data_IF_825086913481
#
_entry.id   IF_825086913481
#
_cell.length_a   1.000
_cell.length_b   1.000
_cell.length_c   1.000
_cell.angle_alpha   90.00
_cell.angle_beta   90.00
_cell.angle_gamma   90.00
#
_symmetry.space_group_name_H-M   'P 1'
#
loop_
_entity.id
_entity.type
_entity.pdbx_description
1 polymer ?
#
# COMPACT_ATOMS: atom_id res chain seq x y z
N UNK A 1 -4.30 13.16 -4.47
CA UNK A 1 -3.41 13.14 -3.67
C UNK A 1 -4.26 11.85 -3.20
N UNK A 2 -3.87 10.66 -2.83
CA UNK A 2 -4.36 9.57 -1.74
C UNK A 2 -3.86 9.20 -0.27
N UNK A 3 -5.31 9.11 0.18
CA UNK A 3 -5.16 8.97 1.97
C UNK A 3 -4.40 7.47 1.93
N UNK A 4 -3.37 7.62 2.90
CA UNK A 4 -2.60 6.32 3.12
C UNK A 4 -2.66 5.90 4.87
N UNK A 5 -2.17 4.72 5.28
CA UNK A 5 -1.73 4.69 6.75
C UNK A 5 -0.32 5.13 6.69
N UNK A 6 0.11 5.57 7.49
CA UNK A 6 1.63 5.29 7.37
C UNK A 6 2.16 5.38 9.18
N UNK A 7 3.09 4.95 9.31
CA UNK A 7 3.26 5.07 10.96
C UNK A 7 5.58 5.67 10.65
N UNK A 8 5.76 6.92 11.65
CA UNK A 8 7.04 7.29 11.41
C UNK A 8 8.08 6.80 12.79
N UNK A 9 7.40 5.89 13.51
CA UNK A 9 8.20 5.23 14.65
C UNK A 9 7.21 3.65 14.88
N UNK A 10 7.74 2.80 15.79
CA UNK A 10 7.26 1.97 15.96
C UNK A 10 6.46 1.84 16.97
N UNK A 11 5.39 0.84 17.42
CA UNK A 11 4.93 1.18 18.55
C UNK A 11 3.61 0.44 18.91
N UNK A 12 2.27 0.49 19.41
CA UNK A 12 1.21 0.46 19.24
C UNK A 12 0.08 0.86 18.09
N UNK A 13 -0.82 0.64 17.88
CA UNK A 13 -2.10 1.01 16.89
C UNK A 13 -2.04 3.24 17.27
N UNK A 14 -1.34 3.54 18.18
CA UNK A 14 -0.92 5.02 18.53
C UNK A 14 -0.54 5.47 17.19
N UNK A 15 0.71 4.69 16.95
CA UNK A 15 1.25 5.24 15.89
C UNK A 15 0.94 5.31 14.72
N UNK A 16 -0.39 4.92 14.34
CA UNK A 16 -0.64 4.58 12.86
C UNK A 16 -1.53 6.36 12.86
N UNK A 17 -0.92 6.26 11.42
CA UNK A 17 -1.42 8.42 11.14
C UNK A 17 -2.25 8.08 9.55
N UNK A 18 -3.18 8.56 9.39
CA UNK A 18 -3.51 9.36 7.94
C UNK A 18 -3.46 10.40 7.89
N UNK A 19 -2.18 10.38 5.95
CA UNK A 19 -1.26 10.94 5.47
C UNK A 19 -2.04 11.04 4.18
N UNK A 20 -2.33 12.21 3.48
CA UNK A 20 -2.35 12.57 1.73
C UNK A 20 -0.74 12.14 1.32
N UNK A 21 -0.56 11.35 0.43
CA UNK A 21 0.87 11.19 -0.70
C UNK A 21 0.12 10.87 -1.52
N UNK A 22 1.11 11.87 -2.96
CA UNK A 22 0.51 11.41 -4.38
C UNK A 22 1.31 10.26 -4.72
N UNK A 23 0.04 9.74 -5.60
CA UNK A 23 0.70 8.33 -6.16
C UNK A 23 0.84 9.02 -7.44
N UNK A 24 2.05 8.43 -8.17
CA UNK A 24 2.69 8.27 -9.76
C UNK A 24 2.13 7.58 -10.41
N UNK A 25 2.40 7.80 -11.53
CA UNK A 25 2.12 7.08 -12.43
C UNK A 25 2.78 5.91 -12.91
N UNK A 26 2.54 4.28 -12.70
CA UNK A 26 3.05 3.48 -12.52
C UNK A 26 4.30 3.34 -13.86
N UNK A 27 5.34 2.53 -13.02
CA UNK A 27 6.46 2.57 -14.07
C UNK A 27 6.58 1.12 -14.71
N UNK A 28 7.46 1.04 -15.34
CA UNK A 28 7.50 -0.70 -16.57
C UNK A 28 7.50 -1.66 -15.38
N UNK A 29 6.28 -2.45 -15.76
CA UNK A 29 5.62 -3.51 -15.55
C UNK A 29 4.83 -3.10 -13.91
N UNK A 30 4.93 -2.06 -13.65
CA UNK A 30 3.64 -1.42 -12.12
C UNK A 30 2.52 -1.43 -13.10
N UNK A 31 1.22 -1.47 -12.25
CA UNK A 31 -0.04 -1.10 -12.56
C UNK A 31 -0.51 0.00 -11.55
N UNK A 32 -1.68 0.59 -11.99
CA UNK A 32 -1.96 1.33 -10.30
C UNK A 32 -3.59 0.79 -10.44
N UNK A 33 -3.69 0.75 -9.10
CA UNK A 33 -5.19 -0.13 -8.72
C UNK A 33 -5.90 1.08 -7.82
N UNK A 34 -7.10 1.50 -8.24
CA UNK A 34 -8.20 1.96 -7.37
C UNK A 34 -8.59 1.32 -6.38
N UNK A 35 -8.42 0.96 -5.05
CA UNK A 35 -8.69 0.16 -4.32
C UNK A 35 -9.82 0.08 -3.46
N UNK A 36 -10.77 -0.68 -3.46
CA UNK A 36 -11.93 -0.58 -2.78
C UNK A 36 -11.91 -1.43 -1.74
N UNK A 37 -11.02 -2.01 -1.69
CA UNK A 37 -11.19 -2.74 -0.12
C UNK A 37 -9.90 -3.73 0.20
N UNK A 38 -9.86 -3.42 1.58
CA UNK A 38 -8.40 -4.13 2.01
C UNK A 38 -8.84 -5.58 2.89
N UNK A 39 -7.69 -6.50 2.80
CA UNK A 39 -7.50 -7.08 3.89
C UNK A 39 -6.54 -6.82 5.40
N UNK A 40 -6.78 -6.85 6.16
CA UNK A 40 -6.02 -6.94 7.60
C UNK A 40 -5.48 -8.52 7.60
N UNK A 41 -4.01 -8.33 8.15
CA UNK A 41 -3.37 -9.34 8.36
C UNK A 41 -2.25 -9.15 9.83
N UNK A 42 -2.20 -10.06 10.70
CA UNK A 42 -1.58 -10.01 11.58
C UNK A 42 -0.33 -9.60 11.60
N UNK A 43 0.54 -10.03 10.44
CA UNK A 43 2.21 -9.31 10.52
C UNK A 43 2.38 -8.23 10.22
N UNK A 44 1.02 -7.08 9.82
CA UNK A 44 1.13 -5.85 10.23
C UNK A 44 1.33 -4.97 11.25
N UNK A 45 0.68 -5.94 12.08
CA UNK A 45 0.79 -5.41 13.92
C UNK A 45 2.55 -5.81 14.07
N UNK A 46 2.88 -6.93 13.62
CA UNK A 46 4.48 -7.00 13.99
C UNK A 46 4.95 -6.24 13.51
N UNK A 47 5.01 -6.11 12.14
CA UNK A 47 5.46 -4.99 11.19
C UNK A 47 5.58 -3.43 11.93
N UNK A 48 4.72 -3.11 12.25
CA UNK A 48 4.13 -2.04 12.86
C UNK A 48 5.11 -1.88 14.36
N UNK A 49 5.29 -3.11 14.81
CA UNK A 49 5.65 -2.30 16.44
C UNK A 49 7.13 -2.83 16.36
N UNK A 50 7.55 -3.19 14.96
CA UNK A 50 9.33 -3.39 14.95
C UNK A 50 9.32 -4.98 15.21
N UNK A 51 8.60 -5.98 15.75
CA UNK A 51 8.67 -7.13 15.49
C UNK A 51 9.18 -7.86 14.74
N UNK A 52 8.39 -7.72 13.30
CA UNK A 52 8.56 -8.59 12.20
C UNK A 52 10.21 -8.66 11.71
N UNK A 53 10.17 -9.83 11.11
CA UNK A 53 11.26 -10.09 9.97
C UNK A 53 12.38 -9.28 9.81
N UNK A 54 11.55 -8.23 8.51
CA UNK A 54 11.90 -7.24 7.61
C UNK A 54 11.43 -5.91 8.92
N UNK A 55 12.51 -5.18 8.94
CA UNK A 55 12.07 -3.93 9.76
C UNK A 55 11.67 -2.93 8.84
N UNK A 56 10.97 -2.17 9.55
CA UNK A 56 10.33 -0.96 8.19
C UNK A 56 11.26 0.07 8.19
N UNK A 57 11.91 1.05 6.70
CA UNK A 57 12.22 1.94 6.55
C UNK A 57 11.38 2.91 7.11
N UNK A 58 11.27 3.87 7.87
CA UNK A 58 10.33 4.86 8.50
C UNK A 58 10.67 6.10 7.88
N UNK A 59 9.82 6.84 7.64
CA UNK A 59 8.32 6.61 7.74
C UNK A 59 7.80 5.53 6.80
N UNK A 60 6.61 4.66 7.30
CA UNK A 60 6.49 3.47 6.58
C UNK A 60 5.05 3.09 6.65
N UNK A 61 4.05 2.65 5.72
CA UNK A 61 2.89 2.04 4.98
C UNK A 61 2.61 0.43 5.60
N UNK A 62 1.63 0.45 5.55
CA UNK A 62 1.20 -1.13 5.98
C UNK A 62 0.21 -1.54 4.51
N UNK A 63 0.42 -2.72 4.96
CA UNK A 63 -0.83 -3.11 3.58
C UNK A 63 -0.12 -4.70 2.98
N UNK A 64 -0.67 -5.74 2.99
CA UNK A 64 0.12 -6.90 1.94
C UNK A 64 -1.51 -7.35 0.69
N UNK A 65 -2.85 -6.76 1.28
CA UNK A 65 -4.36 -7.29 0.82
C UNK A 65 -4.97 -6.09 0.25
N UNK A 66 -5.33 -6.36 -1.14
CA UNK A 66 -6.14 -5.01 -1.63
C UNK A 66 -7.14 -5.62 -2.75
N UNK A 67 -8.00 -5.35 -2.51
CA UNK A 67 -8.85 -5.46 -4.33
C UNK A 67 -9.02 -4.37 -4.86
N UNK A 68 -9.45 -4.06 -5.97
CA UNK A 68 -10.03 -2.81 -6.49
C UNK A 68 -10.03 -3.06 -8.35
N UNK A 69 -10.08 -2.19 -8.78
CA UNK A 69 -9.70 -1.83 -9.97
C UNK A 69 -8.94 -1.22 -10.59
N UNK A 70 -8.24 -1.22 -11.58
CA UNK A 70 -6.89 -0.97 -12.68
C UNK A 70 -7.39 0.37 -13.16
N UNK A 71 -6.88 1.29 -13.10
CA UNK A 71 -7.16 2.38 -13.51
C UNK A 71 -5.79 3.12 -14.13
N UNK A 72 -4.41 2.49 -14.11
CA UNK A 72 -3.57 2.97 -15.60
C UNK A 72 -2.90 1.74 -15.38
N UNK A 73 -2.11 1.72 -16.28
CA UNK A 73 -1.16 0.35 -16.62
C UNK A 73 0.17 1.40 -17.01
N UNK A 74 1.65 0.84 -16.26
CA UNK A 74 3.02 0.89 -16.86
C UNK A 74 3.06 0.21 -18.34
N UNK A 75 4.36 0.63 -18.83
CA UNK A 75 4.85 0.10 -19.99
C UNK A 75 4.82 -1.05 -19.76
N UNK A 76 5.08 -2.14 -20.42
CA UNK A 76 5.51 -3.80 -21.24
C UNK A 76 4.42 -4.69 -20.07
N UNK A 77 3.04 -3.91 -19.42
CA UNK A 77 2.15 -4.54 -18.72
C UNK A 77 0.87 -4.92 -19.66
N UNK A 78 0.99 -6.71 -19.64
CA UNK A 78 -0.24 -7.30 -20.50
C UNK A 78 -1.02 -8.17 -19.80
N UNK A 79 -2.26 -8.45 -20.40
CA UNK A 79 -2.88 -9.20 -19.97
C UNK A 79 -4.20 -8.57 -18.50
N UNK A 80 -3.64 -7.33 -18.63
CA UNK A 80 -4.99 -6.45 -17.70
C UNK A 80 -5.45 -5.35 -18.33
N UNK A 81 -6.75 -4.89 -18.49
CA UNK A 81 -7.16 -3.86 -18.80
C UNK A 81 -7.66 -2.92 -18.23
N UNK A 82 -7.65 -1.54 -18.28
CA UNK A 82 -7.99 -0.35 -17.66
C UNK A 82 -9.81 -0.52 -17.42
N UNK A 83 -10.13 -0.17 -16.12
CA UNK A 83 -10.94 -0.48 -15.40
C UNK A 83 -11.80 -2.60 -15.19
N UNK A 84 -10.77 -3.01 -15.31
CA UNK A 84 -10.47 -4.84 -14.86
C UNK A 84 -10.58 -4.66 -13.24
N UNK A 85 -10.93 -5.78 -12.81
CA UNK A 85 -11.56 -5.49 -10.84
C UNK A 85 -10.62 -6.80 -11.12
#
# INVERSE_FOLDING_TARGET
MTRVVRFHEFGGPEVLKFEDLAVGEPGAGEMRVRIQAIGLNRAEAAFRSGHYIEKAVLPARLGYEAAGVVEALGSDVSGFQIGEP
#
